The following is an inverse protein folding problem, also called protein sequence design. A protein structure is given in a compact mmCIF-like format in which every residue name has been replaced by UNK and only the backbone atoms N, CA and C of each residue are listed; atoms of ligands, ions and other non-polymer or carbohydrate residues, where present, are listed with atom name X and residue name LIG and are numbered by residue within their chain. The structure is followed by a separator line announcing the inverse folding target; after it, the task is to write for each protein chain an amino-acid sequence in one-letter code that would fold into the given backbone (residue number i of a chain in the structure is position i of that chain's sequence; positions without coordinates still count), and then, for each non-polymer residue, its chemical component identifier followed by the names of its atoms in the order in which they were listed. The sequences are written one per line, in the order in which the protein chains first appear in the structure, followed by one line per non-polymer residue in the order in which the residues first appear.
data_IF_854342844451
#
_entry.id   IF_854342844451
#
_cell.length_a   1.000
_cell.length_b   1.000
_cell.length_c   1.000
_cell.angle_alpha   90.00
_cell.angle_beta   90.00
_cell.angle_gamma   90.00
#
_symmetry.space_group_name_H-M   'P 1'
#
loop_
_entity.id
_entity.type
_entity.pdbx_description
1 polymer ?
#
# COMPACT_ATOMS: atom_id res chain seq x y z
N UNK A 1 25.47 51.57 11.76
CA UNK A 1 24.08 50.70 11.50
C UNK A 1 22.48 50.52 12.27
N UNK A 2 21.70 51.51 11.73
CA UNK A 2 20.48 51.50 12.64
C UNK A 2 19.76 50.35 12.74
N UNK A 3 19.30 50.22 13.93
CA UNK A 3 18.87 48.46 14.57
C UNK A 3 17.44 48.66 13.60
N UNK A 4 16.91 49.50 12.37
CA UNK A 4 15.96 49.59 11.92
C UNK A 4 16.36 48.25 10.51
N UNK A 5 17.59 48.56 9.88
CA UNK A 5 18.16 47.93 8.75
C UNK A 5 17.94 46.61 9.30
N UNK A 6 18.16 46.02 10.71
CA UNK A 6 18.31 44.35 11.61
C UNK A 6 16.69 43.95 11.00
N UNK A 7 15.86 44.71 11.53
CA UNK A 7 14.83 44.24 11.42
C UNK A 7 13.91 44.06 10.16
N UNK A 8 14.19 44.99 9.58
CA UNK A 8 13.86 44.49 7.40
C UNK A 8 14.40 43.18 6.51
N UNK A 9 15.92 42.87 7.58
CA UNK A 9 16.47 41.90 6.85
C UNK A 9 15.57 40.40 7.74
N UNK A 10 15.04 40.53 9.00
CA UNK A 10 14.59 39.39 9.18
C UNK A 10 13.16 39.42 8.61
N UNK A 11 12.74 40.31 9.10
CA UNK A 11 11.04 40.45 7.54
C UNK A 11 11.48 39.73 6.50
N UNK A 12 12.17 39.77 5.86
CA UNK A 12 12.53 39.11 4.48
C UNK A 12 12.83 37.67 4.52
N UNK A 13 13.35 37.35 5.54
CA UNK A 13 13.70 36.12 5.41
C UNK A 13 12.66 34.94 6.38
N UNK A 14 11.82 36.05 7.01
CA UNK A 14 10.84 34.94 7.62
C UNK A 14 9.29 35.13 6.13
N UNK A 15 9.41 35.09 5.32
CA UNK A 15 8.00 35.19 4.19
C UNK A 15 8.16 33.83 3.04
N UNK A 16 9.80 33.13 3.00
CA UNK A 16 10.00 32.03 2.40
C UNK A 16 9.50 30.75 3.21
N UNK A 17 8.12 30.84 3.97
CA UNK A 17 7.83 30.09 3.74
C UNK A 17 6.78 29.64 2.34
N UNK A 18 7.65 29.03 1.62
CA UNK A 18 6.58 27.97 0.81
C UNK A 18 5.78 27.47 1.32
N UNK A 19 4.58 28.37 1.02
CA UNK A 19 3.12 26.85 0.78
C UNK A 19 3.17 26.38 -0.18
N UNK A 20 3.93 25.47 -0.16
CA UNK A 20 3.38 24.07 -1.21
C UNK A 20 2.02 23.77 -0.92
N UNK A 21 0.59 24.15 -1.75
CA UNK A 21 0.12 23.62 -1.85
C UNK A 21 0.19 22.32 -2.01
N UNK A 22 0.47 21.14 -1.01
CA UNK A 22 0.57 19.49 -1.07
C UNK A 22 -0.85 18.92 -1.66
N UNK A 23 -1.12 19.01 -2.92
CA UNK A 23 -2.12 18.28 -3.77
C UNK A 23 -1.74 17.30 -3.85
N UNK A 24 -2.14 16.44 -2.34
CA UNK A 24 -1.42 14.76 -2.25
C UNK A 24 -1.70 14.39 -3.55
N UNK A 25 -1.16 14.26 -5.03
CA UNK A 25 -1.09 13.43 -5.79
C UNK A 25 -1.50 12.16 -5.18
N UNK A 26 -2.01 11.23 -5.97
CA UNK A 26 -1.48 9.70 -5.63
C UNK A 26 -0.34 9.41 -6.03
N UNK A 27 1.08 8.87 -5.45
CA UNK A 27 1.91 7.74 -6.71
C UNK A 27 1.15 7.19 -7.58
N UNK A 28 2.19 7.55 -8.39
CA UNK A 28 2.02 6.84 -9.80
C UNK A 28 2.96 5.66 -10.41
N UNK A 29 2.59 4.37 -10.66
CA UNK A 29 3.49 3.27 -10.89
C UNK A 29 3.53 3.19 -12.60
N UNK A 30 4.57 3.38 -13.62
CA UNK A 30 4.45 2.42 -14.78
C UNK A 30 4.65 1.11 -14.72
N UNK A 31 3.62 0.42 -15.14
CA UNK A 31 3.99 -1.19 -15.55
C UNK A 31 3.11 -1.26 -17.21
N UNK A 32 4.09 -0.89 -17.96
CA UNK A 32 3.57 -1.25 -19.87
C UNK A 32 3.03 -2.47 -20.13
N UNK A 33 1.79 -2.39 -20.91
CA UNK A 33 1.77 -3.81 -21.40
C UNK A 33 2.48 -4.31 -21.83
N UNK A 34 2.39 -5.61 -22.25
CA UNK A 34 2.84 -6.20 -23.36
C UNK A 34 3.23 -5.97 -24.77
N UNK A 35 4.35 -6.30 -25.13
CA UNK A 35 4.49 -5.83 -26.42
C UNK A 35 3.20 -6.47 -27.54
N UNK A 36 2.71 -7.18 -27.19
CA UNK A 36 1.47 -7.79 -28.40
C UNK A 36 0.12 -6.97 -27.77
N UNK A 37 -0.04 -5.95 -26.91
CA UNK A 37 -0.28 -4.94 -26.41
C UNK A 37 -1.72 -5.72 -25.56
N UNK A 38 -1.37 -6.61 -25.20
CA UNK A 38 -2.37 -7.70 -23.48
C UNK A 38 -1.65 -7.56 -22.39
N UNK A 39 -2.30 -7.64 -21.78
CA UNK A 39 -2.14 -7.68 -20.09
C UNK A 39 -2.78 -8.59 -19.53
N UNK A 40 -2.23 -9.29 -18.49
CA UNK A 40 -2.65 -10.70 -17.84
C UNK A 40 -1.84 -10.55 -16.07
N UNK A 41 -2.81 -10.25 -15.14
CA UNK A 41 -2.52 -10.50 -13.66
C UNK A 41 -2.97 -11.39 -13.29
N UNK A 42 -2.93 -11.45 -11.82
CA UNK A 42 -3.70 -11.80 -10.71
C UNK A 42 -4.15 -10.98 -9.99
N UNK A 43 -5.39 -11.35 -9.62
CA UNK A 43 -6.08 -10.55 -8.15
C UNK A 43 -6.16 -11.33 -6.67
N UNK A 44 -5.65 -11.28 -5.98
CA UNK A 44 -6.02 -12.03 -4.38
C UNK A 44 -6.51 -10.90 -3.48
N UNK A 45 -7.25 -11.23 -2.67
CA UNK A 45 -7.27 -11.27 -1.46
C UNK A 45 -7.48 -11.71 -0.04
N UNK A 46 -7.43 -11.12 0.87
CA UNK A 46 -7.94 -12.16 2.04
C UNK A 46 -6.73 -13.54 2.15
N UNK A 47 -5.95 -13.31 2.24
CA UNK A 47 -4.98 -14.16 1.98
C UNK A 47 -3.96 -14.69 3.13
N UNK A 48 -3.25 -14.09 4.26
CA UNK A 48 -2.02 -14.12 4.99
C UNK A 48 -2.50 -15.09 6.35
N UNK A 49 -1.96 -16.18 6.18
CA UNK A 49 -2.67 -17.04 7.20
C UNK A 49 -1.45 -18.09 7.27
N UNK A 50 0.00 -17.68 7.32
CA UNK A 50 0.97 -18.66 8.02
C UNK A 50 1.01 -20.05 7.04
N UNK A 51 0.43 -20.01 5.75
CA UNK A 51 0.20 -21.30 4.91
C UNK A 51 -1.53 -22.18 5.09
N UNK A 52 -1.77 -21.39 6.15
CA UNK A 52 -3.12 -22.56 6.57
C UNK A 52 -4.31 -21.81 5.92
N UNK A 53 -5.32 -22.35 5.95
CA UNK A 53 -6.85 -22.01 5.34
C UNK A 53 -6.41 -22.18 3.65
N UNK A 54 -6.11 -23.03 3.07
CA UNK A 54 -5.85 -23.44 1.96
C UNK A 54 -4.49 -22.24 1.15
N UNK A 55 -4.06 -21.79 2.28
CA UNK A 55 -3.42 -20.12 1.26
C UNK A 55 -1.97 -20.96 0.64
N UNK A 56 -1.41 -22.22 0.64
CA UNK A 56 -0.50 -23.06 0.17
C UNK A 56 -0.98 -23.44 -1.02
N UNK A 57 -2.13 -24.07 -0.90
CA UNK A 57 -2.95 -24.70 -2.24
C UNK A 57 -3.44 -23.02 -3.12
N UNK A 58 -4.10 -22.23 -2.62
CA UNK A 58 -4.36 -20.87 -3.77
C UNK A 58 -2.75 -20.74 -4.01
N UNK A 59 -1.71 -20.58 -3.62
CA UNK A 59 -0.54 -20.15 -4.01
C UNK A 59 0.15 -21.11 -5.17
N UNK A 60 -0.09 -22.55 -4.73
CA UNK A 60 0.27 -23.38 -5.84
C UNK A 60 -0.72 -23.39 -6.96
N UNK A 61 -1.64 -23.32 -7.08
CA UNK A 61 -2.65 -23.02 -8.47
C UNK A 61 -2.25 -21.34 -9.07
N UNK A 62 -2.39 -20.28 -8.39
CA UNK A 62 -1.81 -18.87 -9.08
C UNK A 62 -0.35 -19.45 -9.48
N UNK A 63 0.83 -20.01 -9.30
CA UNK A 63 1.72 -20.58 -9.80
C UNK A 63 1.74 -21.38 -11.21
N UNK A 64 0.61 -22.32 -11.24
CA UNK A 64 -0.15 -22.63 -12.48
C UNK A 64 -0.13 -21.49 -13.51
N UNK A 65 -1.05 -20.71 -13.01
CA UNK A 65 -2.01 -20.34 -13.32
C UNK A 65 -0.87 -19.19 -14.05
N UNK A 66 -0.05 -18.18 -13.29
CA UNK A 66 0.64 -17.23 -13.43
C UNK A 66 1.65 -17.41 -15.12
N UNK A 67 2.19 -19.03 -14.94
CA UNK A 67 2.90 -19.37 -16.03
C UNK A 67 2.28 -19.76 -17.25
N UNK A 68 0.72 -20.36 -17.19
CA UNK A 68 0.18 -20.45 -17.99
C UNK A 68 -0.33 -19.13 -18.70
N UNK A 69 -0.45 -18.08 -18.25
CA UNK A 69 -0.65 -16.64 -18.89
C UNK A 69 0.42 -15.80 -18.71
N UNK A 70 1.25 -16.03 -18.08
CA UNK A 70 2.83 -15.33 -18.66
C UNK A 70 2.10 -13.82 -17.87
N UNK A 71 1.73 -13.51 -16.47
CA UNK A 71 1.24 -12.74 -15.65
C UNK A 71 2.54 -11.70 -15.67
N UNK A 72 2.06 -10.24 -15.87
CA UNK A 72 3.06 -9.34 -15.77
C UNK A 72 2.87 -8.53 -14.29
N UNK A 73 1.76 -8.73 -13.54
CA UNK A 73 2.24 -8.52 -12.04
C UNK A 73 0.92 -9.00 -11.16
N UNK A 74 1.04 -8.92 -9.74
CA UNK A 74 -0.59 -9.02 -8.85
C UNK A 74 -0.97 -8.10 -8.29
N UNK A 75 -1.94 -8.20 -7.82
CA UNK A 75 -2.95 -7.35 -7.29
C UNK A 75 -3.55 -7.98 -5.78
N UNK A 76 -3.05 -6.94 -4.88
CA UNK A 76 -3.76 -7.63 -3.53
C UNK A 76 -4.69 -6.50 -3.41
N UNK A 77 -5.72 -6.89 -3.10
CA UNK A 77 -6.76 -6.04 -2.38
C UNK A 77 -6.92 -5.77 -0.68
N UNK A 78 -5.94 -5.74 -0.05
CA UNK A 78 -5.87 -6.09 0.99
C UNK A 78 -6.22 -7.08 2.00
N UNK A 79 -6.53 -7.60 3.77
CA UNK A 79 -6.47 -8.18 4.69
C UNK A 79 -4.95 -9.10 4.28
N UNK A 80 -4.01 -8.59 3.74
CA UNK A 80 -2.94 -9.56 3.94
C UNK A 80 -2.07 -10.09 4.68
N UNK A 81 -2.42 -9.87 5.80
CA UNK A 81 -1.91 -10.72 7.25
C UNK A 81 -2.71 -10.41 8.33
N UNK A 82 -3.65 -12.19 8.56
CA UNK A 82 -4.33 -12.28 9.72
C UNK A 82 -3.91 -12.72 10.58
N UNK A 83 -4.09 -12.51 12.07
CA UNK A 83 -6.12 -11.68 12.12
C UNK A 83 -5.73 -10.20 12.69
N UNK A 84 -4.46 -9.66 12.82
CA UNK A 84 -3.95 -8.35 13.35
C UNK A 84 -2.99 -7.83 12.38
N UNK A 85 -2.67 -7.89 11.03
CA UNK A 85 -1.47 -7.23 10.80
C UNK A 85 0.05 -8.27 11.34
N UNK A 86 1.05 -7.27 11.35
CA UNK A 86 1.96 -7.27 11.29
C UNK A 86 2.56 -6.59 12.48
N UNK A 87 2.76 -6.84 13.68
CA UNK A 87 3.76 -6.56 14.51
C UNK A 87 4.77 -5.23 14.73
N UNK A 88 5.38 -5.37 13.28
CA UNK A 88 6.56 -4.48 12.86
C UNK A 88 7.47 -4.84 11.38
N UNK A 89 8.73 -4.22 11.13
CA UNK A 89 9.12 -5.08 9.88
C UNK A 89 10.07 -6.40 10.32
N UNK A 90 10.09 -6.56 11.06
CA UNK A 90 10.99 -7.74 11.70
C UNK A 90 9.85 -8.86 11.54
N UNK A 91 8.49 -8.61 11.58
CA UNK A 91 7.46 -9.53 11.82
C UNK A 91 7.51 -10.67 11.18
N UNK A 92 7.79 -11.91 12.04
CA UNK A 92 8.05 -13.35 10.71
C UNK A 92 6.60 -13.82 10.08
N UNK A 93 5.50 -13.07 10.49
CA UNK A 93 4.45 -13.15 9.33
C UNK A 93 4.48 -12.83 8.27
N UNK A 94 5.49 -11.67 8.09
CA UNK A 94 5.67 -11.06 6.35
C UNK A 94 6.49 -12.56 5.61
N UNK A 95 7.14 -13.44 6.06
CA UNK A 95 7.79 -14.54 5.89
C UNK A 95 7.28 -15.90 6.03
N UNK A 96 6.32 -16.30 6.74
CA UNK A 96 5.14 -17.08 7.00
C UNK A 96 3.98 -16.87 6.07
N UNK A 97 3.70 -15.67 5.64
CA UNK A 97 2.62 -15.38 4.76
C UNK A 97 2.71 -15.38 2.93
N UNK A 98 4.10 -14.22 3.07
CA UNK A 98 4.42 -14.13 1.83
C UNK A 98 5.29 -14.67 1.21
N UNK A 99 6.76 -14.49 1.56
CA UNK A 99 8.04 -15.02 0.83
C UNK A 99 7.89 -16.09 0.88
N UNK A 100 7.45 -17.25 1.73
CA UNK A 100 7.65 -18.54 1.74
C UNK A 100 6.57 -19.11 1.36
N UNK A 101 5.33 -18.33 1.21
CA UNK A 101 4.21 -18.96 0.29
C UNK A 101 3.78 -19.14 -1.18
N UNK A 102 4.51 -17.49 -1.84
CA UNK A 102 4.21 -17.56 -3.13
C UNK A 102 5.07 -17.37 -3.78
N UNK A 103 6.08 -18.99 -3.63
CA UNK A 103 7.53 -19.04 -4.34
C UNK A 103 7.51 -19.71 -5.58
N UNK A 104 6.54 -19.60 -6.59
CA UNK A 104 6.20 -19.87 -7.90
C UNK A 104 7.13 -19.02 -8.73
N UNK A 105 7.90 -19.53 -9.82
CA UNK A 105 8.68 -18.62 -10.44
C UNK A 105 7.85 -17.34 -11.04
N UNK A 106 6.66 -18.22 -11.62
CA UNK A 106 5.67 -17.09 -12.15
C UNK A 106 5.14 -16.25 -11.17
N UNK A 107 4.87 -16.17 -10.08
CA UNK A 107 4.56 -15.28 -9.01
C UNK A 107 6.15 -14.33 -8.85
N UNK A 108 6.90 -14.63 -9.25
CA UNK A 108 8.36 -13.39 -9.15
C UNK A 108 8.10 -12.39 -10.00
N UNK A 109 7.26 -11.84 -9.58
CA UNK A 109 6.38 -10.03 -10.33
C UNK A 109 6.53 -9.71 -9.25
N UNK A 110 5.75 -8.18 -9.87
CA UNK A 110 5.51 -7.14 -8.61
C UNK A 110 4.43 -7.20 -8.21
N UNK A 111 3.87 -7.37 -6.80
CA UNK A 111 2.89 -7.39 -6.11
C UNK A 111 2.58 -5.73 -5.67
N UNK A 112 1.39 -5.32 -6.05
CA UNK A 112 0.95 -4.18 -5.93
C UNK A 112 0.23 -4.31 -4.79
N UNK A 113 -0.21 -3.77 -3.52
CA UNK A 113 -0.52 -3.88 -2.54
C UNK A 113 -1.61 -2.93 -1.78
N UNK A 114 -2.56 -2.66 -1.50
CA UNK A 114 -3.32 -2.09 -0.45
C UNK A 114 -3.48 -2.92 0.92
N UNK A 115 -3.64 -2.02 1.91
CA UNK A 115 -4.40 -1.92 3.40
C UNK A 115 -5.50 -2.48 3.54
N UNK A 116 -6.10 -3.97 4.17
CA UNK A 116 -7.13 -3.94 4.19
C UNK A 116 -7.51 -3.89 6.01
N UNK A 117 -8.83 -4.02 6.50
CA UNK A 117 -9.08 -4.02 8.01
C UNK A 117 -8.41 -4.69 8.70
N UNK A 118 -7.91 -6.06 8.43
CA UNK A 118 -7.27 -6.46 9.69
C UNK A 118 -5.51 -6.12 9.38
N UNK A 119 -5.32 -5.57 8.33
CA UNK A 119 -3.70 -4.78 8.56
C UNK A 119 -3.89 -4.00 9.26
N UNK A 120 -4.78 -3.04 9.01
CA UNK A 120 -4.83 -2.01 10.38
C UNK A 120 -5.06 -2.26 12.17
N UNK A 121 -5.32 -3.56 12.48
CA UNK A 121 -5.07 -4.10 13.35
C UNK A 121 -3.44 -4.13 14.25
N UNK A 122 -2.60 -4.39 13.03
CA UNK A 122 -1.31 -4.08 13.36
C UNK A 122 -0.54 -2.91 13.51
N UNK A 123 0.68 -2.74 12.80
CA UNK A 123 1.27 -1.86 12.54
C UNK A 123 1.68 -1.62 11.30
N UNK A 124 0.57 -0.62 10.63
CA UNK A 124 0.49 -0.43 9.27
C UNK A 124 1.80 0.27 8.74
N UNK A 125 2.44 0.97 9.34
CA UNK A 125 3.61 1.62 8.57
C UNK A 125 4.65 0.33 8.26
N UNK A 126 4.49 -0.30 9.07
CA UNK A 126 5.74 -1.98 8.94
C UNK A 126 5.28 -2.54 7.37
N UNK A 127 4.06 -2.71 6.70
CA UNK A 127 3.30 -2.79 5.66
C UNK A 127 4.03 -1.69 4.40
N UNK A 128 3.64 -0.43 5.09
CA UNK A 128 4.12 0.19 4.09
C UNK A 128 5.65 0.60 4.02
N UNK A 129 6.28 0.55 4.83
CA UNK A 129 8.24 0.32 4.79
C UNK A 129 8.74 -0.01 3.45
N UNK A 130 9.47 1.33 2.90
CA UNK A 130 10.36 0.28 2.16
C UNK A 130 11.36 -0.95 2.80
N UNK A 131 11.54 -0.88 4.20
CA UNK A 131 12.49 -2.27 4.67
C UNK A 131 11.73 -3.62 3.99
N UNK A 132 10.30 -3.90 3.96
CA UNK A 132 9.63 -4.77 3.33
C UNK A 132 9.92 -5.36 1.99
N UNK A 133 10.24 -3.77 1.31
CA UNK A 133 10.41 -4.36 0.08
C UNK A 133 12.02 -4.30 -0.24
N UNK A 134 12.88 -4.11 0.71
CA UNK A 134 14.50 -4.59 0.64
C UNK A 134 14.46 -6.02 0.93
N UNK A 135 13.77 -6.48 1.83
CA UNK A 135 13.36 -7.98 2.01
C UNK A 135 13.13 -9.04 1.06
N UNK A 136 12.04 -8.40 0.34
CA UNK A 136 11.62 -8.92 -1.15
C UNK A 136 11.04 -7.84 -1.78
N UNK A 137 11.40 -7.46 -3.23
CA UNK A 137 11.40 -6.38 -4.03
C UNK A 137 10.07 -6.92 -4.63
N UNK A 138 9.61 -8.04 -4.53
CA UNK A 138 8.38 -8.40 -5.09
C UNK A 138 7.00 -7.75 -4.24
N UNK A 139 7.25 -7.01 -3.42
CA UNK A 139 6.48 -5.89 -2.29
C UNK A 139 6.58 -4.88 -2.33
N UNK A 140 4.89 -3.87 -2.91
CA UNK A 140 5.02 -2.61 -3.19
C UNK A 140 3.52 -2.77 -2.16
N UNK A 141 3.60 -2.08 -0.83
CA UNK A 141 2.08 -1.60 -0.55
C UNK A 141 2.64 -0.07 -0.09
N UNK A 142 1.33 0.40 -0.09
CA UNK A 142 0.75 1.67 -0.31
C UNK A 142 -1.10 1.75 0.07
N UNK A 143 -0.94 3.21 0.80
CA UNK A 143 -2.15 3.27 0.82
C UNK A 143 -3.09 3.63 -0.33
N UNK A 144 -2.72 4.51 -1.00
CA UNK A 144 -3.74 4.60 -2.35
C UNK A 144 -2.58 5.05 -3.20
N UNK A 145 -2.70 4.61 -4.68
CA UNK A 145 -1.76 4.80 -5.59
C UNK A 145 -2.58 4.43 -6.50
N UNK A 146 -2.18 5.01 -7.86
CA UNK A 146 -1.95 4.10 -9.51
C UNK A 146 -1.16 3.73 -9.87
N UNK A 147 -1.59 2.59 -10.70
CA UNK A 147 -0.77 1.53 -11.40
C UNK A 147 -1.51 2.39 -13.20
N UNK A 148 -0.60 2.71 -13.92
CA UNK A 148 -0.48 2.85 -15.10
C UNK A 148 0.19 1.44 -16.32
N UNK A 149 -1.45 1.07 -16.81
CA UNK A 149 -0.40 -0.23 -17.78
C UNK A 149 -0.44 -0.03 -19.21
N UNK A 150 -0.98 1.44 -19.30
CA UNK A 150 -0.85 1.55 -20.48
C UNK A 150 -2.66 1.60 -21.56
N UNK A 151 -2.97 0.21 -21.29
CA UNK A 151 -4.02 -0.12 -21.87
C UNK A 151 -5.41 -0.14 -21.00
N UNK A 152 -4.54 0.30 -19.26
CA UNK A 152 -5.43 0.23 -17.93
C UNK A 152 -5.01 0.62 -17.14
N UNK A 153 -5.89 1.90 -16.25
CA UNK A 153 -5.31 2.57 -15.07
C UNK A 153 -5.93 1.98 -13.66
N UNK A 154 -5.17 1.19 -12.99
CA UNK A 154 -5.63 0.38 -11.57
C UNK A 154 -5.51 1.91 -10.49
N UNK A 155 -6.85 2.03 -10.19
CA UNK A 155 -6.56 3.03 -8.63
C UNK A 155 -6.42 2.17 -7.68
N UNK A 156 -5.76 2.26 -6.69
CA UNK A 156 -5.85 1.19 -5.05
C UNK A 156 -6.27 2.26 -4.55
N UNK A 157 -7.35 2.04 -3.60
CA UNK A 157 -7.91 3.18 -2.91
C UNK A 157 -7.86 1.97 -0.99
N UNK A 158 -7.45 2.97 0.11
CA UNK A 158 -6.98 2.78 1.29
C UNK A 158 -8.84 2.84 1.94
N UNK A 159 -9.59 1.77 1.43
CA UNK A 159 -10.71 1.73 2.05
C UNK A 159 -11.23 1.98 3.54
N UNK A 160 -10.12 1.33 4.46
CA UNK A 160 -10.73 1.10 5.78
C UNK A 160 -10.50 2.70 6.56
N UNK A 161 -10.08 3.69 6.16
CA UNK A 161 -10.47 5.18 6.44
C UNK A 161 -11.79 5.85 6.35
N UNK A 162 -12.31 4.76 5.51
CA UNK A 162 -14.21 5.32 5.02
C UNK A 162 -15.18 4.66 5.93
N UNK A 163 -14.53 3.91 6.94
CA UNK A 163 -15.78 3.16 7.56
C UNK A 163 -15.85 3.30 9.29
N UNK A 164 -17.14 3.91 9.26
CA UNK A 164 -17.27 4.61 10.37
C UNK A 164 -16.74 3.98 11.61
N UNK A 165 -17.60 2.26 11.26
CA UNK A 165 -17.25 1.72 12.68
C UNK A 165 -16.09 0.86 12.87
N UNK A 166 -15.21 1.29 12.39
CA UNK A 166 -13.48 0.91 12.78
C UNK A 166 -13.21 2.00 14.20
N UNK A 167 -13.97 3.95 14.00
CA UNK A 167 -13.62 4.67 14.50
C UNK A 167 -14.98 5.04 16.10
N UNK A 168 -15.58 4.02 15.80
CA UNK A 168 -16.91 4.55 16.81
C UNK A 168 -17.12 3.22 17.59
N UNK A 169 -17.22 2.12 17.27
CA UNK A 169 -17.47 1.09 17.63
C UNK A 169 -16.52 0.06 17.14
N UNK A 170 -15.39 -0.37 17.36
CA UNK A 170 -14.11 -1.21 16.72
C UNK A 170 -14.14 -2.66 17.55
N UNK A 171 -15.35 -2.76 18.40
CA UNK A 171 -15.13 -4.45 19.45
C UNK A 171 -14.09 -4.15 20.27
N UNK A 172 -13.36 -5.70 20.33
CA UNK A 172 -12.24 -5.33 20.86
C UNK A 172 -10.71 -4.98 19.95
N UNK A 173 -11.37 -5.01 18.94
CA UNK A 173 -9.86 -5.04 17.78
C UNK A 173 -9.33 -2.90 18.23
N UNK A 174 -8.25 -2.89 17.97
CA UNK A 174 -7.48 -1.51 18.08
C UNK A 174 -6.85 -1.21 16.64
N UNK A 175 -7.14 -0.22 15.86
CA UNK A 175 -6.54 -0.05 14.84
C UNK A 175 -6.07 1.33 15.02
N UNK A 176 -4.65 0.76 14.33
CA UNK A 176 -3.44 1.97 13.87
C UNK A 176 -3.91 3.11 12.57
N UNK A 177 -4.22 4.06 13.69
CA UNK A 177 -4.52 5.81 12.70
C UNK A 177 -3.33 6.36 12.40
N UNK A 178 -2.28 5.85 12.45
CA UNK A 178 -1.09 6.18 11.84
C UNK A 178 -1.14 6.78 10.75
N UNK A 179 -0.68 7.85 10.31
CA UNK A 179 -0.75 8.82 9.21
C UNK A 179 -2.42 9.25 8.14
N UNK A 180 -3.27 8.81 8.98
CA UNK A 180 -4.51 9.29 8.80
C UNK A 180 -5.12 10.50 9.62
N UNK A 181 -4.66 10.71 10.46
CA UNK A 181 -5.13 12.12 11.60
C UNK A 181 -4.76 13.33 10.98
N UNK A 182 -5.78 14.00 10.33
CA UNK A 182 -7.02 14.00 11.20
C UNK A 182 -8.05 13.36 9.79
N UNK A 183 -8.80 12.38 10.26
CA UNK A 183 -9.60 11.23 9.27
C UNK A 183 -10.47 12.17 8.48
N UNK A 184 -10.52 13.26 8.33
CA UNK A 184 -11.76 14.22 7.70
C UNK A 184 -11.02 14.62 6.56
N UNK A 185 -9.79 15.28 6.66
CA UNK A 185 -8.65 15.85 5.98
C UNK A 185 -8.56 14.96 4.93
N UNK A 186 -7.69 13.79 5.41
CA UNK A 186 -7.48 12.44 4.95
C UNK A 186 -8.53 11.70 3.70
N UNK A 187 -9.42 11.43 4.04
CA UNK A 187 -10.64 11.63 3.10
C UNK A 187 -10.96 12.22 2.23
N UNK A 188 -11.12 13.85 2.68
CA UNK A 188 -11.51 15.04 1.24
C UNK A 188 -10.18 14.60 0.58
N UNK A 189 -8.80 14.20 1.00
CA UNK A 189 -7.81 14.42 0.02
C UNK A 189 -7.96 13.08 -1.12
N UNK A 190 -7.97 12.02 -0.35
CA UNK A 190 -8.23 10.96 -1.40
C UNK A 190 -9.69 11.27 -2.48
N UNK A 191 -10.79 11.69 -1.99
CA UNK A 191 -12.09 12.02 -2.85
C UNK A 191 -12.12 13.30 -4.08
N UNK A 192 -9.90 13.47 -3.81
CA UNK A 192 -9.98 15.03 -4.67
C UNK A 192 -9.46 14.64 -5.91
N UNK A 193 -8.75 13.39 -5.90
CA UNK A 193 -7.89 12.77 -7.14
C UNK A 193 -9.06 12.35 -8.28
N UNK A 194 -8.84 13.56 -8.89
CA UNK A 194 -9.62 14.15 -9.97
C UNK A 194 -8.14 13.72 -11.49
#
# INVERSE_FOLDING_TARGET
MSLTLIITFIALLGSLYVFCPSSAELPWFEHPAKPDGSLSFLVVGDWGRRGAYNQTKVAHQMGIVGEKLKIDFIISTGDNFYDDGLTGVDDAAFFESFVNIYTAPSLAKQWYNVLGNHDYRGDVEAQLSPVLRDIDSRWLCLRSFIVNAEIAEFIFVDTTPFVNKYFTDPEDHVYDWSGIQPRKSYLANLLKVN
#
